data_IF_028956077743
#
_entry.id   IF_028956077743
#
_cell.length_a   1.000
_cell.length_b   1.000
_cell.length_c   1.000
_cell.angle_alpha   90.00
_cell.angle_beta   90.00
_cell.angle_gamma   90.00
#
_symmetry.space_group_name_H-M   'P 1'
#
loop_
_entity.id
_entity.type
_entity.pdbx_description
1 polymer ?
#
# COMPACT_ATOMS: atom_id res chain seq x y z
N UNK A 1 34.58 9.70 -16.21
CA UNK A 1 34.39 8.72 -16.10
C UNK A 1 33.43 7.57 -16.55
N UNK A 2 34.13 6.30 -17.03
CA UNK A 2 33.32 5.51 -17.55
C UNK A 2 32.27 4.68 -16.44
N UNK A 3 31.23 4.34 -16.41
CA UNK A 3 30.58 3.81 -16.00
C UNK A 3 30.96 2.37 -15.86
N UNK A 4 31.29 2.28 -14.82
CA UNK A 4 31.74 0.31 -14.87
C UNK A 4 30.22 -0.37 -13.91
N UNK A 5 29.48 -1.06 -15.03
CA UNK A 5 28.62 -2.32 -14.51
C UNK A 5 29.38 -3.54 -13.42
N UNK A 6 28.70 -3.17 -12.14
CA UNK A 6 28.88 -4.33 -11.42
C UNK A 6 27.89 -4.89 -11.28
N UNK A 7 27.92 -6.45 -11.18
CA UNK A 7 27.24 -7.35 -10.57
C UNK A 7 26.88 -7.67 -9.51
N UNK A 8 25.69 -7.05 -8.52
CA UNK A 8 24.74 -7.28 -7.12
C UNK A 8 25.68 -8.63 -7.20
N UNK A 9 26.43 -8.83 -5.43
CA UNK A 9 26.01 -9.98 -4.91
C UNK A 9 25.03 -10.47 -4.66
N UNK A 10 24.78 -11.56 -4.78
CA UNK A 10 23.53 -12.53 -4.75
C UNK A 10 24.07 -13.55 -3.59
N UNK A 11 22.72 -13.30 -2.21
CA UNK A 11 22.78 -14.25 -1.68
C UNK A 11 22.69 -16.13 -2.32
N UNK A 12 23.19 -16.71 -1.60
CA UNK A 12 22.80 -18.22 -2.16
C UNK A 12 22.08 -18.51 -0.95
N UNK A 13 21.10 -18.04 -0.12
CA UNK A 13 20.05 -18.13 0.74
C UNK A 13 18.83 -17.85 -0.09
N UNK A 14 17.74 -19.16 -0.85
CA UNK A 14 16.73 -18.89 -1.61
C UNK A 14 15.33 -19.90 -1.40
N UNK A 15 14.40 -19.37 -1.68
CA UNK A 15 13.68 -20.58 -1.01
C UNK A 15 13.73 -22.08 -1.58
N UNK A 16 13.25 -22.73 -0.87
CA UNK A 16 13.41 -23.98 -1.38
C UNK A 16 13.10 -24.54 -2.41
N UNK A 17 12.75 -26.19 -2.57
CA UNK A 17 12.00 -26.58 -3.05
C UNK A 17 12.30 -26.53 -4.74
N UNK A 18 11.39 -27.06 -6.09
CA UNK A 18 12.05 -27.12 -6.98
C UNK A 18 11.78 -26.04 -8.00
N UNK A 19 12.57 -24.95 -7.68
CA UNK A 19 12.44 -23.89 -8.57
C UNK A 19 13.66 -24.09 -9.66
N UNK A 20 13.21 -23.44 -11.01
CA UNK A 20 14.07 -23.02 -11.65
C UNK A 20 15.07 -22.08 -11.79
N UNK A 21 16.53 -23.08 -11.83
CA UNK A 21 17.84 -22.21 -11.72
C UNK A 21 17.55 -20.58 -12.27
N UNK A 22 17.28 -20.04 -13.32
CA UNK A 22 16.88 -18.87 -13.86
C UNK A 22 15.71 -18.32 -12.17
N UNK A 23 14.92 -18.73 -12.20
CA UNK A 23 13.69 -17.84 -10.86
C UNK A 23 14.44 -17.95 -9.88
N UNK A 24 15.10 -18.70 -9.37
CA UNK A 24 16.27 -18.92 -8.06
C UNK A 24 17.50 -17.91 -8.19
N UNK A 25 17.96 -17.57 -8.94
CA UNK A 25 18.77 -16.28 -9.44
C UNK A 25 18.21 -15.00 -8.95
N UNK A 26 17.31 -14.83 -9.85
CA UNK A 26 16.14 -13.58 -9.98
C UNK A 26 15.70 -13.58 -8.31
N UNK A 27 14.46 -14.03 -7.57
CA UNK A 27 14.79 -14.12 -6.05
C UNK A 27 15.51 -13.52 -5.47
N UNK A 28 16.55 -14.38 -5.38
CA UNK A 28 17.53 -14.11 -4.55
C UNK A 28 18.14 -12.62 -4.84
N UNK A 29 18.41 -12.34 -5.73
CA UNK A 29 18.33 -11.11 -6.26
C UNK A 29 17.66 -10.13 -6.21
N UNK A 30 16.54 -10.29 -5.78
CA UNK A 30 15.61 -9.44 -5.27
C UNK A 30 15.71 -9.59 -3.66
N UNK A 31 16.22 -10.37 -2.37
CA UNK A 31 16.49 -10.24 -1.31
C UNK A 31 15.15 -11.46 -0.22
N UNK A 32 14.59 -12.23 -1.42
CA UNK A 32 13.33 -13.39 -1.24
C UNK A 32 14.70 -14.32 -0.73
N UNK A 33 13.97 -14.62 0.40
CA UNK A 33 14.88 -15.76 1.25
C UNK A 33 14.01 -16.56 1.46
N UNK A 34 12.18 -16.52 1.46
CA UNK A 34 10.96 -17.50 1.71
C UNK A 34 10.35 -17.87 0.45
N UNK A 35 9.40 -18.35 0.78
CA UNK A 35 8.43 -19.02 -0.21
C UNK A 35 7.61 -18.07 0.41
N UNK A 36 7.16 -18.06 1.24
CA UNK A 36 5.96 -16.88 1.74
C UNK A 36 6.53 -15.43 1.45
N UNK A 37 6.99 -14.86 1.07
CA UNK A 37 7.67 -13.42 1.03
C UNK A 37 6.95 -13.40 -0.75
N UNK A 38 6.62 -14.46 -1.63
CA UNK A 38 5.98 -14.84 -3.44
C UNK A 38 4.68 -14.49 -2.68
N UNK A 39 4.13 -14.53 -1.59
CA UNK A 39 2.15 -13.94 -1.76
C UNK A 39 2.43 -12.93 -1.75
N UNK A 40 1.31 -13.02 -2.85
CA UNK A 40 1.08 -11.22 -3.03
C UNK A 40 -0.79 -11.34 -2.60
N UNK A 41 -1.11 -11.91 -1.91
CA UNK A 41 -2.57 -12.30 -1.71
C UNK A 41 -2.38 -10.98 0.15
N UNK A 42 -3.65 -10.51 -0.19
CA UNK A 42 -4.26 -9.83 0.50
C UNK A 42 -3.95 -9.76 2.31
N UNK A 43 -3.74 -11.09 2.52
CA UNK A 43 -3.67 -11.97 3.83
C UNK A 43 -2.59 -11.51 4.62
N UNK A 44 -1.43 -11.36 4.28
CA UNK A 44 -0.04 -11.17 3.82
C UNK A 44 -0.10 -9.39 4.61
N UNK A 45 -0.84 -8.87 4.19
CA UNK A 45 -0.65 -7.08 5.23
C UNK A 45 -0.71 -7.35 5.87
N UNK A 46 0.48 -6.20 6.48
CA UNK A 46 0.33 -5.75 8.09
C UNK A 46 -1.17 -5.23 8.34
N UNK A 47 -1.46 -4.85 9.41
CA UNK A 47 -2.25 -4.25 10.08
C UNK A 47 -1.91 -2.78 9.78
N UNK A 48 -3.02 -2.17 9.34
CA UNK A 48 -3.01 -0.93 9.07
C UNK A 48 -2.52 0.11 10.82
N UNK A 49 -2.77 -0.75 11.95
CA UNK A 49 -3.07 -0.03 13.70
C UNK A 49 -1.22 0.95 13.78
N UNK A 50 -0.45 0.18 13.38
CA UNK A 50 0.52 0.54 13.92
C UNK A 50 1.42 2.09 12.85
N UNK A 51 0.57 2.08 11.92
CA UNK A 51 0.67 3.98 11.16
C UNK A 51 0.49 4.77 12.07
N UNK A 52 1.80 6.02 12.06
CA UNK A 52 1.27 6.88 12.94
C UNK A 52 0.05 7.84 12.90
N UNK A 53 -0.28 8.08 13.89
CA UNK A 53 -1.70 8.70 14.29
C UNK A 53 -3.00 7.30 13.68
N UNK A 54 -3.14 6.71 13.56
CA UNK A 54 -4.28 5.65 12.81
C UNK A 54 -4.58 5.81 14.04
N UNK A 55 -4.90 5.62 15.15
CA UNK A 55 -5.76 5.36 16.27
C UNK A 55 -6.90 6.81 16.37
N UNK A 56 -5.92 8.49 16.75
CA UNK A 56 -7.06 9.80 16.11
C UNK A 56 -7.49 9.89 15.33
N UNK A 57 -7.38 9.07 13.98
CA UNK A 57 -7.77 9.43 12.63
C UNK A 57 -8.68 9.06 12.79
N UNK A 58 -8.72 7.37 13.38
CA UNK A 58 -10.15 6.72 13.62
C UNK A 58 -11.26 7.24 13.78
N UNK A 59 -10.95 7.56 15.21
CA UNK A 59 -11.52 8.55 16.33
C UNK A 59 -12.07 9.50 15.62
N UNK A 60 -11.73 10.21 15.14
CA UNK A 60 -11.87 11.56 14.43
C UNK A 60 -13.26 11.06 12.82
N UNK A 61 -12.94 10.08 12.58
CA UNK A 61 -14.00 9.44 11.64
C UNK A 61 -14.82 9.23 11.94
N UNK A 62 -14.86 8.49 13.15
CA UNK A 62 -16.14 7.61 14.16
C UNK A 62 -17.21 8.89 14.47
N UNK A 63 -16.21 9.90 15.06
CA UNK A 63 -16.91 11.12 15.69
C UNK A 63 -17.53 11.92 14.05
N UNK A 64 -16.61 12.14 13.35
CA UNK A 64 -17.28 13.03 11.65
C UNK A 64 -18.28 12.20 11.50
N UNK A 65 -18.53 11.15 11.32
CA UNK A 65 -19.90 10.43 11.13
C UNK A 65 -21.18 10.35 11.70
N UNK A 66 -20.63 9.97 13.14
CA UNK A 66 -22.03 9.92 14.20
C UNK A 66 -22.20 11.66 14.11
N UNK A 67 -21.87 12.73 13.97
CA UNK A 67 -22.33 13.73 13.87
C UNK A 67 -21.97 14.36 12.79
N UNK A 68 -22.61 13.66 11.70
CA UNK A 68 -22.47 13.93 10.53
C UNK A 68 -22.27 14.99 10.11
N UNK A 69 -21.00 15.51 9.98
CA UNK A 69 -20.06 16.10 9.07
C UNK A 69 -19.93 16.21 8.03
N UNK A 70 -19.65 17.54 7.69
CA UNK A 70 -18.98 17.21 5.85
C UNK A 70 -18.19 16.95 5.80
N UNK A 71 -17.35 15.87 5.37
CA UNK A 71 -15.94 15.42 4.79
C UNK A 71 -15.39 15.74 3.69
N UNK A 72 -14.21 15.91 3.08
CA UNK A 72 -14.03 16.47 1.82
C UNK A 72 -12.07 16.16 1.82
N UNK A 73 -12.00 14.41 0.84
CA UNK A 73 -10.98 14.04 0.53
C UNK A 73 -10.27 14.78 -0.87
N UNK A 74 -9.32 15.29 0.12
CA UNK A 74 -8.32 16.58 -0.77
C UNK A 74 -7.10 14.86 -1.58
N UNK A 75 -7.05 14.53 -2.81
CA UNK A 75 -6.24 13.73 -3.10
C UNK A 75 -4.96 14.46 -4.06
N UNK A 76 -4.28 13.66 -4.49
CA UNK A 76 -3.09 14.19 -5.49
C UNK A 76 -3.46 13.74 -6.99
N UNK A 77 -2.98 14.41 -7.89
CA UNK A 77 -3.49 14.17 -9.61
C UNK A 77 -2.83 12.91 -10.17
N UNK A 78 -2.22 11.94 -9.02
CA UNK A 78 -1.58 10.84 -10.00
C UNK A 78 -2.89 9.73 -9.57
N UNK A 79 -2.36 8.87 -10.29
CA UNK A 79 -3.14 7.38 -10.48
C UNK A 79 -3.48 6.81 -9.03
N UNK A 80 -2.49 6.87 -8.10
CA UNK A 80 -2.42 6.34 -6.40
C UNK A 80 -3.44 7.72 -5.85
N UNK A 81 -3.10 8.99 -6.01
CA UNK A 81 -4.01 9.49 -5.42
C UNK A 81 -5.23 9.82 -5.71
N UNK A 82 -5.41 9.54 -7.52
CA UNK A 82 -7.29 9.83 -7.38
C UNK A 82 -8.00 8.05 -7.04
N UNK A 83 -7.10 6.74 -7.41
CA UNK A 83 -7.72 5.66 -7.02
C UNK A 83 -7.80 5.46 -5.16
N UNK A 84 -7.25 6.35 -4.26
CA UNK A 84 -6.88 6.07 -2.85
C UNK A 84 -8.69 7.26 -2.29
N UNK A 85 -8.77 8.44 -2.91
CA UNK A 85 -9.53 9.09 -3.12
C UNK A 85 -10.96 8.44 -3.73
N UNK A 86 -11.29 7.85 -4.52
CA UNK A 86 -12.18 7.64 -5.01
C UNK A 86 -12.50 6.11 -4.04
N UNK A 87 -11.85 5.46 -3.30
CA UNK A 87 -12.13 4.46 -2.27
C UNK A 87 -12.14 5.14 -1.08
N UNK A 88 -11.75 6.42 -0.66
CA UNK A 88 -12.08 6.95 0.73
C UNK A 88 -13.35 7.43 0.50
N UNK A 89 -13.97 8.48 -0.95
CA UNK A 89 -14.98 8.05 -0.90
C UNK A 89 -16.48 7.07 -0.76
N UNK A 90 -16.19 6.38 -1.36
CA UNK A 90 -16.74 5.12 -1.53
C UNK A 90 -17.11 4.30 -0.20
N UNK A 91 -15.88 3.90 0.38
CA UNK A 91 -15.59 3.82 1.57
C UNK A 91 -16.20 4.37 2.89
N UNK A 92 -16.39 5.46 2.96
CA UNK A 92 -17.08 6.59 3.79
C UNK A 92 -18.57 6.54 3.90
N UNK A 93 -18.93 6.86 2.64
CA UNK A 93 -20.30 6.49 1.96
C UNK A 93 -20.50 4.82 3.13
N UNK A 94 -20.59 4.20 2.09
CA UNK A 94 -20.79 2.77 3.09
C UNK A 94 -21.10 2.30 4.02
N UNK A 95 -20.01 3.57 4.68
CA UNK A 95 -20.02 3.66 6.44
C UNK A 95 -20.98 4.07 7.16
N UNK A 96 -21.87 5.09 6.09
CA UNK A 96 -23.12 6.34 6.84
C UNK A 96 -22.72 7.42 6.74
N UNK A 97 -21.53 8.06 6.42
CA UNK A 97 -20.87 9.03 6.04
C UNK A 97 -22.19 10.10 5.43
N UNK A 98 -22.69 11.12 6.05
CA UNK A 98 -23.88 11.80 5.63
C UNK A 98 -23.20 12.97 4.01
N UNK A 99 -22.07 13.35 4.08
CA UNK A 99 -22.03 14.12 3.31
C UNK A 99 -20.15 14.08 2.86
N UNK A 100 -19.65 13.49 1.69
CA UNK A 100 -18.73 13.46 0.88
C UNK A 100 -18.67 14.12 0.19
N UNK A 101 -17.34 14.92 -0.09
CA UNK A 101 -16.96 15.77 -1.45
C UNK A 101 -15.60 15.57 -1.13
N UNK A 102 -14.74 15.59 -2.79
CA UNK A 102 -13.31 15.57 -3.04
C UNK A 102 -13.08 16.33 -3.48
N UNK A 103 -11.69 17.34 -3.60
CA UNK A 103 -10.77 18.23 -4.40
C UNK A 103 -9.71 16.97 -4.99
N UNK A 104 -9.68 17.32 -5.93
CA UNK A 104 -8.24 16.59 -7.02
C UNK A 104 -7.54 18.03 -7.21
N UNK A 105 -6.34 18.41 -6.92
CA UNK A 105 -6.12 19.63 -7.98
C UNK A 105 -5.65 19.56 -9.36
N UNK A 106 -6.05 20.62 -10.35
CA UNK A 106 -5.50 20.60 -11.62
C UNK A 106 -3.96 21.25 -11.35
N UNK A 107 -2.94 20.18 -11.96
CA UNK A 107 -1.58 20.82 -12.38
C UNK A 107 -1.40 21.87 -13.29
#
# INVERSE_FOLDING_TARGET
MPRRIQRRPVSDIVPGGALHPVLRRVYAARGVTEFAELDHGVQGLLPATPLLGMGTAVDLLEQAITERWKIVIVGDFDADGATSTALAVKGLIALGAASVDYVVPNR
#
